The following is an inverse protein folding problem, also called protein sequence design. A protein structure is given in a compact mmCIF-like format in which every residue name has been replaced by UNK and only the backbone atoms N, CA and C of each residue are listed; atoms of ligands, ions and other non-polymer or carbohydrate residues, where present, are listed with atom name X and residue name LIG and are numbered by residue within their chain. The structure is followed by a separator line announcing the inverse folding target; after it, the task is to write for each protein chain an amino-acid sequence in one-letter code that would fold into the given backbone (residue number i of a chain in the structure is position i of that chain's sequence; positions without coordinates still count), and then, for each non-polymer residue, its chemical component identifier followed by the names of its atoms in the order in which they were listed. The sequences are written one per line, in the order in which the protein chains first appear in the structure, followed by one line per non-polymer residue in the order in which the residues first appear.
data_IF_813223304561
#
_entry.id   IF_813223304561
#
_cell.length_a   1.000
_cell.length_b   1.000
_cell.length_c   1.000
_cell.angle_alpha   90.00
_cell.angle_beta   90.00
_cell.angle_gamma   90.00
#
_symmetry.space_group_name_H-M   'P 1'
#
loop_
_entity.id
_entity.type
_entity.pdbx_description
1 polymer ?
#
# COMPACT_ATOMS: atom_id res chain seq x y z
N UNK A 1 -5.54 -0.06 0.13
CA UNK A 1 -4.33 -0.96 0.86
C UNK A 1 -3.78 -0.37 1.76
N UNK A 2 -4.04 -0.24 3.25
CA UNK A 2 -3.34 0.56 4.49
C UNK A 2 -2.15 -0.69 4.21
N UNK A 3 -0.94 -0.41 4.93
CA UNK A 3 0.13 -0.88 5.38
C UNK A 3 0.14 -1.12 6.96
N UNK A 4 -0.22 -2.40 7.86
CA UNK A 4 -0.32 -2.04 9.71
C UNK A 4 1.21 -1.91 9.94
N UNK A 5 1.11 -1.01 11.07
CA UNK A 5 0.14 -0.91 12.05
C UNK A 5 0.26 0.40 11.34
N UNK A 6 1.38 1.28 11.57
CA UNK A 6 1.35 2.45 11.38
C UNK A 6 0.47 3.76 10.34
N UNK A 7 0.43 3.00 8.93
CA UNK A 7 -0.55 3.48 8.17
C UNK A 7 -1.98 3.91 8.67
N UNK A 8 -2.10 3.11 9.92
CA UNK A 8 -3.95 3.44 9.81
C UNK A 8 -4.62 4.33 9.97
N UNK A 9 -3.98 5.85 10.42
CA UNK A 9 -4.18 6.87 10.95
C UNK A 9 -4.33 7.75 9.75
N UNK A 10 -3.06 7.72 8.91
CA UNK A 10 -3.44 8.34 7.79
C UNK A 10 -4.22 8.36 6.77
N UNK A 11 -4.56 6.22 6.71
CA UNK A 11 -5.55 5.73 5.99
C UNK A 11 -6.78 5.96 6.28
N UNK A 12 -7.06 6.01 7.01
CA UNK A 12 -8.39 6.15 7.86
C UNK A 12 -8.95 8.01 7.51
N UNK A 13 -7.86 8.72 7.75
CA UNK A 13 -8.46 10.57 7.21
C UNK A 13 -8.28 10.48 5.85
N UNK A 14 -7.50 9.67 5.03
CA UNK A 14 -7.61 9.52 3.30
C UNK A 14 -8.78 9.03 3.15
N UNK A 15 -8.95 8.18 3.43
CA UNK A 15 -10.38 7.46 3.00
C UNK A 15 -11.87 7.99 3.44
N UNK A 16 -11.92 8.92 4.34
CA UNK A 16 -12.83 9.75 4.61
C UNK A 16 -12.80 10.87 3.48
N UNK A 17 -11.71 11.32 3.54
CA UNK A 17 -11.57 12.45 2.48
C UNK A 17 -12.17 12.21 1.43
N UNK A 18 -11.47 11.08 0.66
CA UNK A 18 -12.18 10.18 -0.53
C UNK A 18 -13.60 10.06 -1.11
N UNK A 19 -14.06 9.53 0.50
CA UNK A 19 -15.59 9.22 0.61
C UNK A 19 -16.59 10.66 0.27
N UNK A 20 -15.84 12.08 1.15
CA UNK A 20 -16.43 12.99 1.15
C UNK A 20 -16.39 13.55 -0.53
N UNK A 21 -15.52 13.75 -1.05
CA UNK A 21 -15.14 14.33 -2.22
C UNK A 21 -16.08 13.02 -3.39
N UNK A 22 -16.51 11.92 -3.02
CA UNK A 22 -17.32 10.99 -3.66
C UNK A 22 -18.42 11.44 -3.04
N UNK A 23 -18.98 11.21 -2.76
CA UNK A 23 -20.54 12.36 -2.09
C UNK A 23 -20.78 13.52 -2.87
N UNK A 24 -19.70 14.12 -2.78
CA UNK A 24 -19.93 15.41 -3.49
C UNK A 24 -20.24 16.18 -5.32
N UNK A 25 -19.80 15.14 -5.79
CA UNK A 25 -19.54 14.24 -7.03
C UNK A 25 -19.88 13.23 -7.68
N UNK A 26 -21.31 12.98 -7.63
CA UNK A 26 -22.52 12.26 -8.10
C UNK A 26 -21.99 11.59 -9.57
N UNK A 27 -21.95 12.49 -10.25
CA UNK A 27 -21.15 11.88 -11.46
C UNK A 27 -19.88 11.54 -11.57
N UNK A 28 -18.75 10.82 -10.89
CA UNK A 28 -17.32 10.61 -10.38
C UNK A 28 -17.44 9.78 -8.95
N UNK A 29 -18.42 8.71 -8.67
CA UNK A 29 -17.90 8.06 -7.50
C UNK A 29 -17.45 6.95 -8.05
N UNK A 30 -16.25 7.01 -7.03
CA UNK A 30 -15.14 5.84 -7.32
C UNK A 30 -15.26 5.04 -6.32
N UNK A 31 -15.95 3.94 -7.01
CA UNK A 31 -16.26 2.42 -6.01
C UNK A 31 -14.49 2.32 -5.55
N UNK A 32 -14.11 1.85 -4.14
CA UNK A 32 -13.42 1.36 -3.21
C UNK A 32 -13.41 0.11 -2.64
N UNK A 33 -12.41 -0.87 -2.71
CA UNK A 33 -12.40 -2.05 -1.59
C UNK A 33 -11.18 -1.88 -0.22
N UNK A 34 -11.68 -1.87 0.63
CA UNK A 34 -10.48 -1.28 1.68
C UNK A 34 -9.69 -3.03 2.45
N UNK A 35 -8.14 -2.73 1.89
CA UNK A 35 -7.24 -4.16 2.22
C UNK A 35 -6.78 -3.46 3.56
N UNK A 36 -6.25 -4.17 4.12
CA UNK A 36 -5.21 -4.12 5.44
C UNK A 36 -4.68 -5.07 5.36
N UNK A 37 -2.92 -4.99 5.39
CA UNK A 37 -1.67 -5.89 5.05
C UNK A 37 -0.60 -5.63 6.16
N UNK A 38 -0.36 -6.63 6.57
CA UNK A 38 1.39 -6.39 7.58
C UNK A 38 2.23 -6.79 6.97
N UNK A 39 3.18 -6.74 6.54
CA UNK A 39 4.68 -6.74 6.25
C UNK A 39 5.60 -7.37 7.35
N UNK A 40 6.33 -8.59 7.35
CA UNK A 40 7.52 -8.56 7.72
C UNK A 40 8.65 -8.79 6.86
N UNK A 41 9.76 -8.55 7.09
CA UNK A 41 11.02 -8.67 6.18
C UNK A 41 11.76 -9.92 7.33
N UNK A 42 11.90 -11.15 6.56
CA UNK A 42 12.59 -11.96 7.26
C UNK A 42 13.91 -11.99 7.49
N UNK A 43 14.59 -11.47 8.08
CA UNK A 43 15.91 -11.33 9.03
C UNK A 43 16.43 -12.65 10.06
N UNK A 44 16.12 -13.41 9.60
CA UNK A 44 17.16 -15.00 9.82
C UNK A 44 18.40 -15.06 9.25
N UNK A 45 19.62 -15.05 9.33
CA UNK A 45 21.14 -15.26 9.19
C UNK A 45 21.97 -15.38 7.94
N UNK A 46 20.52 -15.39 6.52
CA UNK A 46 21.07 -15.48 5.30
C UNK A 46 20.24 -14.77 4.83
N UNK A 47 20.71 -13.74 3.82
CA UNK A 47 20.63 -12.71 2.69
C UNK A 47 18.83 -13.31 1.91
N UNK A 48 17.80 -13.22 2.36
CA UNK A 48 16.59 -13.64 2.43
C UNK A 48 15.56 -12.39 1.96
N UNK A 49 15.86 -11.52 1.00
CA UNK A 49 15.24 -10.49 1.00
C UNK A 49 13.74 -10.75 0.94
N UNK A 50 13.13 -11.62 1.38
CA UNK A 50 11.70 -12.32 1.43
C UNK A 50 10.75 -11.48 1.90
N UNK A 51 10.09 -10.83 1.37
CA UNK A 51 8.90 -9.92 2.04
C UNK A 51 7.58 -11.28 2.20
N UNK A 52 6.98 -11.01 3.66
CA UNK A 52 5.56 -11.83 4.02
C UNK A 52 4.44 -10.71 4.14
N UNK A 53 3.60 -10.74 3.25
CA UNK A 53 2.48 -10.55 3.67
C UNK A 53 1.30 -11.10 4.48
N UNK A 54 0.94 -10.64 5.37
CA UNK A 54 -0.21 -10.71 6.07
C UNK A 54 -1.40 -10.28 5.89
N UNK A 55 -2.88 -11.50 5.89
CA UNK A 55 -3.64 -10.25 6.05
C UNK A 55 -4.33 -9.89 4.92
N UNK A 56 -3.53 -10.74 3.46
CA UNK A 56 -4.39 -10.63 2.04
C UNK A 56 -4.58 -12.06 2.08
N UNK A 57 -5.70 -12.19 1.78
CA UNK A 57 -6.26 -13.83 1.46
C UNK A 57 -6.06 -14.30 0.37
N UNK A 58 -6.28 -13.78 -0.88
CA UNK A 58 -6.01 -14.37 -1.98
C UNK A 58 -5.27 -12.97 -3.37
N UNK A 59 -4.24 -13.51 -3.20
CA UNK A 59 -3.08 -12.18 -4.18
C UNK A 59 -4.03 -12.42 -5.89
N UNK A 60 -4.58 -13.06 -5.72
CA UNK A 60 -5.14 -12.74 -7.30
C UNK A 60 -6.22 -11.74 -7.48
N UNK A 61 -7.25 -11.48 -6.26
CA UNK A 61 -8.12 -10.55 -6.46
C UNK A 61 -7.27 -8.56 -6.98
N UNK A 62 -6.06 -9.34 -6.98
CA UNK A 62 -5.21 -7.94 -7.07
C UNK A 62 -5.20 -7.83 -9.01
N UNK A 63 -5.75 -8.37 -10.00
CA UNK A 63 -5.42 -8.22 -11.07
C UNK A 63 -6.54 -7.67 -11.76
N UNK A 64 -5.76 -6.40 -13.00
CA UNK A 64 -6.51 -5.50 -13.53
C UNK A 64 -7.51 -4.74 -12.25
N UNK A 65 -6.80 -4.16 -11.23
CA UNK A 65 -7.27 -3.39 -10.16
C UNK A 65 -6.54 -2.25 -10.00
N UNK A 66 -6.68 -1.17 -10.14
CA UNK A 66 -5.94 0.24 -9.95
C UNK A 66 -5.70 0.06 -7.72
N UNK A 67 -4.54 -0.21 -7.60
CA UNK A 67 -3.76 -0.18 -5.71
C UNK A 67 -3.59 1.08 -5.96
N UNK A 68 -3.78 1.33 -4.68
CA UNK A 68 -3.14 2.53 -4.00
C UNK A 68 -3.01 1.70 -2.61
N UNK A 69 -1.35 2.00 -2.21
CA UNK A 69 -1.05 1.48 -0.74
C UNK A 69 -0.77 2.42 -0.36
N UNK A 70 -1.13 2.56 0.91
CA UNK A 70 -0.60 3.63 1.56
C UNK A 70 0.02 3.20 3.39
N UNK A 71 0.88 3.98 3.29
CA UNK A 71 1.81 3.57 4.33
C UNK A 71 2.38 4.94 5.28
N UNK A 72 2.73 4.70 6.56
CA UNK A 72 2.77 6.45 7.13
C UNK A 72 4.54 6.84 6.89
N UNK A 73 5.30 6.25 7.00
CA UNK A 73 6.34 6.77 6.35
C UNK A 73 7.54 5.64 5.09
N UNK A 74 7.92 6.36 4.37
CA UNK A 74 9.24 5.93 3.59
C UNK A 74 10.35 6.89 4.36
N UNK A 75 11.12 5.73 4.86
CA UNK A 75 12.51 5.69 5.42
C UNK A 75 13.49 5.87 3.98
N UNK A 76 13.87 4.34 3.44
CA UNK A 76 14.90 3.79 2.68
C UNK A 76 13.75 3.58 1.61
N UNK A 77 12.56 3.29 1.16
CA UNK A 77 11.99 2.64 0.35
C UNK A 77 12.35 1.71 -0.14
N UNK A 78 12.66 0.52 0.76
CA UNK A 78 13.02 -0.88 0.44
C UNK A 78 11.40 -1.65 0.50
N UNK A 79 11.10 -0.92 1.82
CA UNK A 79 9.27 -2.22 1.96
C UNK A 79 8.55 -1.80 1.07
N UNK A 80 8.51 -0.52 0.57
CA UNK A 80 7.57 0.04 -0.70
C UNK A 80 7.82 -0.73 -2.30
N UNK A 81 9.38 -0.90 -2.15
CA UNK A 81 9.92 -1.48 -3.58
C UNK A 81 10.04 -3.17 -3.79
N UNK A 82 10.24 -3.34 -2.57
CA UNK A 82 9.62 -5.09 -2.35
C UNK A 82 8.10 -5.31 -2.25
N UNK A 83 7.04 -4.81 -1.56
CA UNK A 83 5.75 -4.76 -2.14
C UNK A 83 5.19 -4.44 -3.86
N UNK A 84 5.73 -3.84 -4.28
CA UNK A 84 5.51 -3.11 -5.24
C UNK A 84 6.03 -4.83 -6.11
N UNK A 85 6.77 -4.71 -6.10
CA UNK A 85 7.10 -6.03 -7.10
C UNK A 85 6.59 -7.03 -6.41
N UNK A 86 6.16 -7.80 -5.30
CA UNK A 86 5.41 -8.54 -5.73
C UNK A 86 3.81 -8.77 -5.83
N UNK A 87 3.06 -7.51 -5.76
CA UNK A 87 2.22 -7.50 -6.33
C UNK A 87 2.11 -7.39 -7.68
N UNK A 88 3.08 -6.75 -8.39
CA UNK A 88 3.56 -6.92 -9.77
C UNK A 88 3.35 -8.39 -10.97
N UNK A 89 3.36 -9.19 -10.21
CA UNK A 89 3.37 -10.55 -10.00
C UNK A 89 1.76 -10.63 -10.64
N UNK A 90 0.93 -10.16 -9.59
CA UNK A 90 -0.60 -10.47 -10.00
C UNK A 90 -1.01 -9.52 -11.13
N UNK A 91 -0.32 -8.98 -11.81
CA UNK A 91 -1.03 -8.35 -13.10
C UNK A 91 -2.21 -7.09 -12.52
N UNK A 92 -1.81 -5.86 -11.89
CA UNK A 92 -2.49 -5.30 -11.31
C UNK A 92 -2.42 -4.37 -12.91
N UNK A 93 -3.84 -3.45 -12.64
CA UNK A 93 -3.84 -2.31 -13.56
C UNK A 93 -2.87 -1.18 -13.68
N UNK A 94 -3.09 -0.72 -12.28
CA UNK A 94 -1.65 0.44 -11.55
C UNK A 94 -1.37 0.14 -10.13
N UNK A 95 0.03 0.53 -9.66
CA UNK A 95 -0.16 0.35 -8.45
C UNK A 95 0.57 1.82 -8.30
N UNK A 96 0.39 2.83 -7.32
CA UNK A 96 0.04 3.77 -6.65
C UNK A 96 0.82 3.76 -4.87
N UNK A 97 1.65 4.84 -5.06
CA UNK A 97 1.84 4.41 -3.15
C UNK A 97 1.53 6.07 -2.34
N UNK A 98 0.85 6.24 -1.21
CA UNK A 98 0.86 7.30 -0.63
C UNK A 98 1.64 7.17 1.01
N UNK A 99 2.04 7.96 0.89
CA UNK A 99 2.92 7.86 2.61
C UNK A 99 3.04 9.70 2.58
N UNK A 100 2.09 9.62 4.28
CA UNK A 100 2.19 10.70 5.21
C UNK A 100 3.92 11.68 4.83
N UNK A 101 4.51 10.71 5.31
CA UNK A 101 5.84 11.23 5.59
C UNK A 101 7.08 10.51 4.76
N UNK A 102 7.48 11.31 3.97
CA UNK A 102 8.99 10.52 2.91
C UNK A 102 9.55 11.57 3.66
N UNK A 103 11.01 10.39 4.33
CA UNK A 103 12.26 11.03 4.60
C UNK A 103 13.14 11.18 3.64
N UNK A 104 13.81 12.36 3.50
CA UNK A 104 15.15 12.91 2.81
C UNK A 104 16.40 12.55 3.32
N UNK A 105 16.89 11.57 2.50
CA UNK A 105 18.04 11.02 2.99
C UNK A 105 19.26 11.91 1.84
N UNK A 106 20.46 12.15 1.89
CA UNK A 106 21.80 12.58 1.46
C UNK A 106 22.01 11.56 0.56
N UNK A 107 21.71 10.67 0.34
CA UNK A 107 22.45 9.50 -0.85
C UNK A 107 21.71 9.39 -2.02
N UNK A 108 20.54 10.43 -2.24
CA UNK A 108 20.12 10.91 -3.42
C UNK A 108 19.67 12.08 -4.12
#
# INVERSE_FOLDING_TARGET
MCVLKGGYRFFSDLILKIQNENRLRSDRSLPMSLEFIRTRSYVNDQSSNRLEIIGLSDLKTLKDKNLLIVEDIIDRGVTMAALKKEFEKFEPKTIRVASLITKRRKDK
#
